data_IF_495203009842
#
_entry.id   IF_495203009842
#
_cell.length_a   1.000
_cell.length_b   1.000
_cell.length_c   1.000
_cell.angle_alpha   90.00
_cell.angle_beta   90.00
_cell.angle_gamma   90.00
#
_symmetry.space_group_name_H-M   'P 1'
#
loop_
_entity.id
_entity.type
_entity.pdbx_description
1 polymer ?
#
# COMPACT_ATOMS: atom_id res chain seq x y z
N UNK A 1 -6.58 -47.72 46.32
CA UNK A 1 -5.92 -46.30 46.43
C UNK A 1 -5.17 -45.88 44.73
N UNK A 2 -5.74 -46.57 43.76
CA UNK A 2 -4.86 -46.63 42.07
C UNK A 2 -6.03 -46.44 41.57
N UNK A 3 -7.26 -45.70 41.31
CA UNK A 3 -8.20 -45.28 40.31
C UNK A 3 -8.58 -43.66 40.75
N UNK A 4 -7.62 -43.58 41.31
CA UNK A 4 -7.88 -41.90 41.31
C UNK A 4 -5.98 -41.20 40.78
N UNK A 5 -5.63 -41.85 40.08
CA UNK A 5 -4.03 -41.03 39.71
C UNK A 5 -4.58 -40.94 38.10
N UNK A 6 -5.26 -41.65 37.46
CA UNK A 6 -5.73 -41.73 36.17
C UNK A 6 -6.86 -40.58 35.44
N UNK A 7 -7.37 -39.83 36.41
CA UNK A 7 -8.16 -38.78 35.98
C UNK A 7 -7.66 -37.80 35.60
N UNK A 8 -5.90 -37.31 36.21
CA UNK A 8 -5.05 -36.34 36.50
C UNK A 8 -3.83 -35.91 35.31
N UNK A 9 -3.80 -37.47 34.49
CA UNK A 9 -3.30 -37.77 33.12
C UNK A 9 -3.67 -36.63 31.72
N UNK A 10 -5.36 -36.83 32.01
CA UNK A 10 -6.24 -36.48 30.70
C UNK A 10 -6.31 -34.92 30.57
N UNK A 11 -5.62 -34.02 31.33
CA UNK A 11 -5.51 -33.03 31.55
C UNK A 11 -4.36 -32.01 30.60
N UNK A 12 -3.56 -32.70 30.93
CA UNK A 12 -2.07 -31.62 29.80
C UNK A 12 -2.08 -32.11 28.26
N UNK A 13 -2.84 -33.29 28.15
CA UNK A 13 -2.84 -33.09 25.93
C UNK A 13 -3.62 -31.83 25.36
N UNK A 14 -3.83 -30.76 26.27
CA UNK A 14 -4.40 -29.64 25.34
C UNK A 14 -3.71 -28.13 25.52
N UNK A 15 -2.87 -28.49 25.42
CA UNK A 15 -1.71 -27.52 25.39
C UNK A 15 -0.81 -28.02 23.82
N UNK A 16 -1.10 -27.24 23.00
CA UNK A 16 0.27 -27.53 22.07
C UNK A 16 -0.82 -28.74 20.50
N UNK A 17 -1.37 -28.01 20.30
CA UNK A 17 -0.82 -27.26 18.64
C UNK A 17 -2.04 -26.40 18.12
N UNK A 18 -1.91 -25.12 18.69
CA UNK A 18 -2.32 -24.03 17.50
C UNK A 18 -1.15 -23.78 16.71
N UNK A 19 -1.10 -24.51 15.68
CA UNK A 19 -0.19 -23.89 14.05
C UNK A 19 -1.01 -22.92 14.18
N UNK A 20 -0.70 -21.70 14.77
CA UNK A 20 -1.26 -20.45 13.75
C UNK A 20 -0.82 -20.41 13.09
N UNK A 21 -1.37 -20.52 11.63
CA UNK A 21 -0.88 -20.05 10.33
C UNK A 21 -0.83 -18.71 10.61
N UNK A 22 0.42 -18.36 11.05
CA UNK A 22 0.62 -16.41 10.66
C UNK A 22 0.30 -16.45 9.11
N UNK A 23 -0.43 -16.43 8.62
CA UNK A 23 -0.41 -15.66 7.21
C UNK A 23 1.05 -15.11 6.90
N UNK A 24 2.08 -15.58 6.22
CA UNK A 24 2.95 -15.23 5.65
C UNK A 24 2.43 -13.69 5.21
N UNK A 25 2.74 -12.83 5.85
CA UNK A 25 2.59 -11.39 5.62
C UNK A 25 3.80 -10.84 4.68
N UNK A 26 3.21 -11.22 3.61
CA UNK A 26 3.81 -10.74 2.00
C UNK A 26 3.71 -9.21 2.38
N UNK A 27 4.80 -8.79 2.64
CA UNK A 27 5.06 -7.57 2.53
C UNK A 27 4.35 -6.88 1.01
N UNK A 28 3.42 -6.17 1.26
CA UNK A 28 3.09 -5.84 -0.04
C UNK A 28 4.23 -4.95 -0.96
N UNK A 29 4.13 -5.10 -2.10
CA UNK A 29 5.03 -3.99 -2.67
C UNK A 29 3.91 -2.66 -3.00
N UNK A 30 4.76 -1.79 -2.91
CA UNK A 30 4.23 -0.43 -2.88
C UNK A 30 4.95 0.63 -3.84
N UNK A 31 4.15 1.03 -4.62
CA UNK A 31 4.34 2.42 -5.44
C UNK A 31 3.75 3.42 -5.16
N UNK A 32 3.79 4.21 -4.80
CA UNK A 32 3.87 5.23 -4.24
C UNK A 32 3.24 6.69 -5.18
N UNK A 33 2.71 7.88 -5.50
CA UNK A 33 2.28 8.52 -6.37
C UNK A 33 1.57 9.62 -5.38
N UNK A 34 2.38 10.65 -5.87
CA UNK A 34 1.63 12.48 -4.98
C UNK A 34 1.20 12.54 -6.34
N UNK A 35 0.26 13.24 -5.95
CA UNK A 35 -0.47 14.41 -6.89
C UNK A 35 -0.98 16.13 -5.78
N UNK A 36 0.09 16.96 -6.06
CA UNK A 36 -0.26 18.24 -5.47
C UNK A 36 -0.89 18.93 -5.90
N UNK A 37 -1.57 20.22 -4.54
CA UNK A 37 -2.36 20.97 -5.73
C UNK A 37 -2.10 21.82 -6.55
N UNK A 38 -0.98 21.73 -7.48
CA UNK A 38 -0.86 22.48 -8.54
C UNK A 38 -0.49 21.44 -9.66
N UNK A 39 -1.18 20.14 -9.22
CA UNK A 39 -1.13 18.91 -10.26
C UNK A 39 0.68 18.69 -10.83
N UNK A 40 1.58 19.24 -9.82
CA UNK A 40 2.80 18.67 -10.48
C UNK A 40 2.26 16.66 -9.62
N UNK A 41 2.84 15.72 -10.48
CA UNK A 41 3.02 14.39 -10.26
C UNK A 41 4.17 13.67 -10.04
N UNK A 42 4.40 13.37 -9.02
CA UNK A 42 5.60 12.50 -8.69
C UNK A 42 5.14 11.09 -8.63
N UNK A 43 6.34 10.44 -9.16
CA UNK A 43 6.12 8.67 -8.50
C UNK A 43 7.47 8.50 -7.69
N UNK A 44 7.34 7.96 -6.62
CA UNK A 44 8.06 8.36 -5.48
C UNK A 44 8.48 9.30 -5.22
N UNK A 45 9.66 9.54 -5.06
CA UNK A 45 10.56 10.82 -4.95
C UNK A 45 10.89 12.14 -6.76
N UNK A 46 10.22 11.39 -7.92
CA UNK A 46 10.61 12.11 -8.86
C UNK A 46 9.57 12.05 -9.43
N UNK A 47 9.61 13.67 -9.91
CA UNK A 47 8.22 14.64 -10.17
C UNK A 47 8.34 13.95 -12.07
N UNK A 48 7.43 13.50 -12.77
CA UNK A 48 7.16 12.91 -13.38
C UNK A 48 5.37 13.63 -13.74
N UNK A 49 5.84 13.33 -15.68
CA UNK A 49 4.51 14.24 -16.55
C UNK A 49 3.95 13.08 -16.92
N UNK A 50 2.67 13.79 -17.11
CA UNK A 50 1.61 12.47 -16.88
C UNK A 50 1.54 11.52 -18.17
N UNK A 51 1.97 12.05 -19.31
CA UNK A 51 2.39 11.03 -19.95
C UNK A 51 3.97 9.62 -19.66
N UNK A 52 4.53 9.96 -18.69
CA UNK A 52 5.54 9.25 -18.23
C UNK A 52 5.29 8.16 -17.09
N UNK A 53 3.92 8.35 -16.25
CA UNK A 53 3.47 7.62 -15.65
C UNK A 53 3.51 6.02 -15.36
N UNK A 54 3.23 5.72 -16.68
CA UNK A 54 3.39 4.16 -17.34
C UNK A 54 4.30 3.79 -17.39
N UNK A 55 5.19 4.48 -17.70
CA UNK A 55 6.80 4.06 -17.88
C UNK A 55 7.34 4.09 -16.66
N UNK A 56 7.44 4.66 -15.86
CA UNK A 56 8.01 5.22 -14.91
C UNK A 56 7.85 3.67 -13.73
N UNK A 57 6.30 3.94 -13.48
CA UNK A 57 5.79 2.05 -12.80
C UNK A 57 6.10 1.43 -13.16
N UNK A 58 5.98 0.98 -14.77
CA UNK A 58 6.79 0.15 -15.32
C UNK A 58 8.37 -0.76 -14.85
N UNK A 59 8.86 0.55 -14.82
CA UNK A 59 10.13 0.27 -14.36
C UNK A 59 10.68 -0.10 -13.14
N UNK A 60 9.80 0.81 -12.02
CA UNK A 60 9.60 0.03 -10.70
C UNK A 60 9.32 -1.16 -10.53
N UNK A 61 8.30 -2.05 -11.36
CA UNK A 61 7.44 -2.87 -11.39
C UNK A 61 8.49 -4.01 -11.56
N UNK A 62 8.90 -3.87 -12.74
CA UNK A 62 10.49 -4.67 -13.20
C UNK A 62 11.90 -4.65 -12.22
N UNK A 63 12.13 -3.92 -12.21
CA UNK A 63 13.33 -4.13 -10.73
C UNK A 63 13.06 -4.27 -9.97
N UNK A 64 11.67 -4.66 -9.26
CA UNK A 64 11.34 -5.10 -7.91
C UNK A 64 12.25 -6.38 -7.61
N UNK A 65 12.06 -6.66 -6.48
CA UNK A 65 13.06 -7.89 -6.04
C UNK A 65 12.15 -9.33 -6.15
N UNK A 66 12.09 -10.15 -6.88
CA UNK A 66 10.77 -10.84 -6.99
C UNK A 66 10.73 -11.93 -5.88
N UNK A 67 9.76 -11.80 -5.22
CA UNK A 67 8.59 -12.61 -4.11
C UNK A 67 7.48 -13.63 -4.37
N UNK A 68 7.36 -14.51 -4.25
CA UNK A 68 6.17 -15.71 -4.90
C UNK A 68 5.08 -15.33 -4.38
N UNK A 69 4.60 -14.49 -3.04
CA UNK A 69 3.44 -14.22 -2.19
C UNK A 69 3.23 -12.91 -2.35
N UNK A 70 4.04 -11.49 -2.88
CA UNK A 70 3.80 -10.32 -2.89
C UNK A 70 2.52 -9.84 -4.12
N UNK A 71 1.83 -9.42 -3.47
CA UNK A 71 0.84 -8.28 -4.14
C UNK A 71 1.76 -7.02 -3.95
N UNK A 72 1.07 -6.23 -4.88
CA UNK A 72 1.35 -5.10 -5.56
C UNK A 72 0.33 -4.06 -5.35
N UNK A 73 0.48 -3.03 -4.76
CA UNK A 73 -0.17 -2.21 -4.29
C UNK A 73 0.00 -0.44 -4.87
N UNK A 74 -0.93 0.15 -5.26
CA UNK A 74 -0.65 1.60 -5.84
C UNK A 74 -1.22 2.51 -4.54
N UNK A 75 -0.59 3.53 -4.27
CA UNK A 75 -1.07 4.18 -3.19
C UNK A 75 -0.88 5.69 -3.64
N UNK A 76 -1.80 6.72 -3.67
CA UNK A 76 -2.40 7.60 -4.31
C UNK A 76 -2.29 8.62 -3.51
N UNK A 77 -1.43 9.49 -2.98
CA UNK A 77 -1.52 10.27 -2.17
C UNK A 77 -1.97 12.04 -3.01
N UNK A 78 -2.85 12.24 -3.25
CA UNK A 78 -3.49 13.81 -3.68
C UNK A 78 -4.26 14.33 -3.17
N UNK A 79 -3.89 16.10 -3.09
CA UNK A 79 -4.64 16.90 -2.88
C UNK A 79 -5.75 16.53 -2.63
N UNK A 80 -6.80 17.15 -1.62
CA UNK A 80 -7.98 17.23 -1.48
C UNK A 80 -9.02 18.04 -2.31
N UNK A 81 -8.24 19.30 -2.72
CA UNK A 81 -9.18 20.15 -3.78
C UNK A 81 -9.06 19.73 -5.24
N UNK A 82 -8.68 18.91 -5.39
CA UNK A 82 -8.37 17.86 -6.70
C UNK A 82 -9.31 17.68 -7.30
N UNK A 83 -9.81 17.58 -8.56
CA UNK A 83 -11.09 17.29 -9.23
C UNK A 83 -10.84 15.58 -9.34
N UNK A 84 -11.89 15.06 -8.56
CA UNK A 84 -11.34 13.39 -8.58
C UNK A 84 -11.26 12.90 -10.23
N UNK A 85 -11.95 13.40 -11.18
CA UNK A 85 -11.74 13.03 -12.69
C UNK A 85 -10.24 12.62 -12.81
N UNK A 86 -9.29 13.89 -12.40
CA UNK A 86 -8.05 14.08 -12.48
C UNK A 86 -7.05 13.05 -11.98
N UNK A 87 -7.36 12.41 -10.69
CA UNK A 87 -7.24 11.70 -9.54
C UNK A 87 -7.59 9.98 -10.79
N UNK A 88 -8.28 9.83 -11.14
CA UNK A 88 -8.84 8.76 -11.76
C UNK A 88 -8.00 8.48 -13.21
N UNK A 89 -7.78 9.70 -13.61
CA UNK A 89 -6.90 9.62 -14.64
C UNK A 89 -5.64 9.02 -14.44
N UNK A 90 -4.73 9.67 -13.33
CA UNK A 90 -3.75 9.27 -12.76
C UNK A 90 -3.60 7.66 -12.93
N UNK A 91 -4.76 7.52 -11.63
CA UNK A 91 -4.63 6.15 -11.54
C UNK A 91 -4.97 4.89 -12.54
N UNK A 92 -5.20 5.12 -13.62
CA UNK A 92 -5.89 4.46 -14.64
C UNK A 92 -4.58 4.51 -15.62
N UNK A 93 -3.47 5.81 -15.47
CA UNK A 93 -2.01 5.43 -16.38
C UNK A 93 -1.11 4.90 -15.11
N UNK A 94 -1.37 4.64 -14.18
CA UNK A 94 -0.52 3.75 -13.10
C UNK A 94 -1.12 2.39 -13.49
N UNK A 95 -2.47 2.00 -13.53
CA UNK A 95 -2.84 0.85 -13.77
C UNK A 95 -2.27 -0.32 -15.47
N UNK A 96 -2.15 1.07 -16.61
CA UNK A 96 -2.03 1.03 -17.54
C UNK A 96 -0.66 0.11 -17.63
N UNK A 97 0.54 0.38 -16.40
CA UNK A 97 1.71 -0.15 -15.93
C UNK A 97 2.29 -1.79 -15.67
N UNK A 98 0.83 -2.57 -15.26
CA UNK A 98 0.56 -3.70 -14.43
C UNK A 98 -0.46 -4.42 -15.53
N UNK A 99 0.21 -5.59 -15.59
CA UNK A 99 -0.56 -6.78 -16.35
C UNK A 99 -1.48 -7.59 -15.41
N UNK A 100 -0.99 -7.58 -14.34
CA UNK A 100 -1.21 -8.35 -12.94
C UNK A 100 -2.33 -7.52 -12.30
N UNK A 101 -3.58 -7.91 -11.30
CA UNK A 101 -4.53 -7.47 -10.51
C UNK A 101 -3.89 -6.86 -9.58
N UNK A 102 -3.72 -5.52 -9.47
CA UNK A 102 -3.32 -4.61 -7.94
C UNK A 102 -4.60 -3.53 -7.14
N UNK A 103 -4.07 -3.60 -6.09
CA UNK A 103 -4.84 -2.83 -5.31
C UNK A 103 -4.59 -1.49 -5.37
N UNK A 104 -5.60 -0.26 -5.58
CA UNK A 104 -5.41 0.80 -5.36
C UNK A 104 -5.46 1.70 -4.01
N UNK A 105 -5.14 2.18 -3.35
CA UNK A 105 -5.43 2.94 -2.23
C UNK A 105 -5.08 4.69 -2.43
N UNK A 106 -5.96 5.21 -2.12
CA UNK A 106 -6.19 6.57 -2.29
C UNK A 106 -5.62 7.62 -0.86
N UNK A 107 -5.13 8.71 -0.87
CA UNK A 107 -5.46 9.05 0.35
C UNK A 107 -5.94 10.62 -0.14
N UNK A 108 -6.43 11.41 0.87
CA UNK A 108 -6.99 12.84 0.30
C UNK A 108 -6.29 13.60 1.13
N UNK A 109 -5.54 14.77 0.81
CA UNK A 109 -3.98 15.41 2.12
C UNK A 109 -4.50 17.01 1.38
N UNK A 110 -4.30 17.25 2.53
CA UNK A 110 -4.02 19.18 2.35
C UNK A 110 -2.92 19.17 1.85
N UNK A 111 -1.83 19.25 0.79
CA UNK A 111 -0.90 19.29 0.47
C UNK A 111 -0.41 20.86 0.81
N UNK A 112 -1.11 21.83 1.35
CA UNK A 112 -0.98 23.11 1.47
C UNK A 112 -0.17 23.28 2.53
N UNK A 113 -1.17 23.19 3.67
CA UNK A 113 -0.55 22.54 5.45
C UNK A 113 0.44 21.88 5.30
N UNK A 114 0.36 20.56 4.42
CA UNK A 114 1.74 20.13 4.92
C UNK A 114 2.81 20.17 4.04
N UNK A 115 2.93 21.21 3.68
CA UNK A 115 3.78 22.23 3.01
C UNK A 115 4.81 20.95 2.14
N UNK A 116 4.15 20.54 1.19
CA UNK A 116 4.81 18.67 0.70
C UNK A 116 5.14 19.46 -0.91
N UNK A 117 6.55 19.66 -0.89
CA UNK A 117 6.97 20.06 -2.34
C UNK A 117 8.36 18.92 -3.28
N UNK A 118 7.19 17.89 -3.07
CA UNK A 118 7.07 16.87 -4.04
C UNK A 118 8.46 16.06 -4.10
N UNK A 119 9.61 16.29 -3.63
CA UNK A 119 10.88 15.30 -3.77
C UNK A 119 11.23 14.85 -2.41
N UNK A 120 10.57 15.09 -1.38
CA UNK A 120 10.83 14.46 0.08
C UNK A 120 9.06 14.38 0.45
N UNK A 121 8.58 14.26 -0.10
CA UNK A 121 6.86 14.33 0.30
C UNK A 121 6.58 13.19 1.24
N UNK A 122 7.23 11.99 0.56
CA UNK A 122 6.92 10.79 1.31
C UNK A 122 7.56 10.38 3.05
N UNK A 123 8.79 11.59 3.28
CA UNK A 123 9.22 11.71 4.69
C UNK A 123 8.10 12.70 5.27
N UNK A 124 7.40 13.24 4.87
CA UNK A 124 6.93 14.63 5.16
C UNK A 124 5.04 13.90 5.86
N UNK A 125 4.91 12.50 5.23
CA UNK A 125 3.50 11.89 5.87
C UNK A 125 3.89 11.31 6.38
N UNK A 126 3.00 11.09 7.69
CA UNK A 126 2.94 9.87 8.48
C UNK A 126 1.67 8.81 7.97
N UNK A 127 2.27 8.08 7.36
CA UNK A 127 1.11 7.25 6.91
C UNK A 127 -0.02 5.87 7.23
N UNK A 128 0.62 6.59 9.07
CA UNK A 128 -0.46 5.72 10.17
C UNK A 128 -1.53 6.56 10.70
N UNK A 129 -1.44 8.21 9.76
CA UNK A 129 -2.32 8.92 10.26
C UNK A 129 -3.38 8.95 9.20
N UNK A 130 -3.47 8.63 8.48
CA UNK A 130 -3.91 8.50 6.87
C UNK A 130 -5.15 7.29 6.89
N UNK A 131 -6.44 8.28 6.41
CA UNK A 131 -7.76 7.42 6.50
C UNK A 131 -7.53 6.95 5.30
N UNK A 132 -7.58 5.97 4.08
CA UNK A 132 -7.76 6.06 2.64
C UNK A 132 -8.98 6.78 2.73
N UNK A 133 -9.12 7.54 1.32
CA UNK A 133 -10.74 8.05 0.85
C UNK A 133 -11.61 6.81 0.81
N UNK A 134 -12.88 7.19 1.38
CA UNK A 134 -13.57 5.85 1.50
C UNK A 134 -14.31 6.16 -0.24
N UNK A 135 -13.89 4.95 -0.90
CA UNK A 135 -14.65 4.33 -1.39
C UNK A 135 -15.98 5.02 -2.13
N UNK A 136 -16.64 5.80 -3.25
CA UNK A 136 -18.09 5.94 -3.20
C UNK A 136 -18.44 4.67 -4.25
#
# INVERSE_FOLDING_TARGET
MLKKIFLLALLISTYFSVSGQTSTNSDDFYVNLLISADKNIYVETEKTDFSGISDKVSEILRNRPFRLDQESVFRIFADENLPLGYIMDVNREMLAASKDKVKTERYLLNTIELNIDGQDWFQEIDLKDLKPAERP
#
